data_IF_950295535853
#
_entry.id   IF_950295535853
#
_cell.length_a   1.000
_cell.length_b   1.000
_cell.length_c   1.000
_cell.angle_alpha   90.00
_cell.angle_beta   90.00
_cell.angle_gamma   90.00
#
_symmetry.space_group_name_H-M   'P 1'
#
loop_
_entity.id
_entity.type
_entity.pdbx_description
1 polymer ?
#
# COMPACT_ATOMS: atom_id res chain seq x y z
N UNK A 1 -29.35 57.85 0.28
CA UNK A 1 -28.70 59.13 1.09
C UNK A 1 -27.32 58.65 1.61
N UNK A 2 -26.40 59.29 0.83
CA UNK A 2 -25.13 59.77 1.07
C UNK A 2 -24.15 58.77 2.06
N UNK A 3 -23.03 58.67 1.95
CA UNK A 3 -21.91 59.26 0.52
C UNK A 3 -20.68 58.86 -0.21
N UNK A 4 -20.13 59.32 -0.96
CA UNK A 4 -18.62 58.48 -1.36
C UNK A 4 -18.13 58.91 -0.32
N UNK A 5 -16.42 58.63 -0.25
CA UNK A 5 -15.22 59.36 -0.59
C UNK A 5 -14.18 58.26 -0.53
N UNK A 6 -13.43 58.64 -1.70
CA UNK A 6 -12.08 58.23 -2.10
C UNK A 6 -10.89 59.06 -1.39
N UNK A 7 -9.60 58.34 -1.38
CA UNK A 7 -8.66 59.39 -1.32
C UNK A 7 -7.83 58.41 -1.37
N UNK A 8 -6.53 59.31 -2.17
CA UNK A 8 -5.62 58.57 -3.22
C UNK A 8 -3.99 58.70 -2.56
N UNK A 9 -3.40 57.92 -3.17
CA UNK A 9 -1.79 58.51 -3.42
C UNK A 9 -0.69 58.72 -2.39
N UNK A 10 0.02 58.36 -2.90
CA UNK A 10 1.51 57.91 -1.72
C UNK A 10 2.89 57.35 -2.59
N UNK A 11 2.92 58.14 -3.69
CA UNK A 11 4.70 57.63 -4.41
C UNK A 11 5.41 58.79 -4.03
N UNK A 12 6.60 58.12 -3.24
CA UNK A 12 7.66 58.94 -3.02
C UNK A 12 9.18 58.29 -2.97
N UNK A 13 10.02 58.60 -3.82
CA UNK A 13 11.07 58.11 -4.24
C UNK A 13 12.39 58.95 -3.19
N UNK A 14 13.25 58.27 -2.60
CA UNK A 14 14.83 58.67 -2.75
C UNK A 14 15.64 57.35 -2.74
N UNK A 15 16.76 57.04 -3.16
CA UNK A 15 17.97 57.88 -3.69
C UNK A 15 18.76 57.13 -3.03
N UNK A 16 20.12 56.28 -3.55
CA UNK A 16 21.16 56.89 -3.78
C UNK A 16 22.36 56.18 -2.74
N UNK A 17 23.60 55.97 -2.77
CA UNK A 17 24.90 55.68 -2.17
C UNK A 17 25.20 54.78 -1.31
N UNK A 18 25.96 53.52 -1.50
CA UNK A 18 27.30 53.67 -1.97
C UNK A 18 27.94 53.95 -0.65
N UNK A 19 28.62 52.80 0.07
CA UNK A 19 29.93 53.44 1.03
C UNK A 19 30.65 51.58 0.67
N UNK A 20 31.82 52.16 0.07
CA UNK A 20 33.09 51.55 0.13
C UNK A 20 33.57 51.01 1.51
N UNK A 21 34.05 50.41 1.67
CA UNK A 21 35.19 50.79 3.23
C UNK A 21 35.82 49.08 2.76
N UNK A 22 37.36 49.90 3.07
CA UNK A 22 38.56 48.66 2.31
C UNK A 22 39.04 48.53 3.85
N UNK A 23 39.46 47.12 3.51
CA UNK A 23 40.46 46.32 4.06
C UNK A 23 40.32 46.08 5.92
N UNK A 24 40.93 45.45 6.40
CA UNK A 24 41.84 44.63 6.53
C UNK A 24 42.38 42.80 7.39
N UNK A 25 42.62 42.31 6.92
CA UNK A 25 43.46 40.83 7.38
C UNK A 25 43.17 39.92 8.64
N UNK A 26 43.10 38.80 7.61
CA UNK A 26 43.71 37.50 7.97
C UNK A 26 43.58 37.70 9.85
N UNK A 27 43.25 36.25 10.23
CA UNK A 27 43.01 35.37 11.30
C UNK A 27 43.15 33.58 10.44
N UNK A 28 44.28 33.22 10.83
CA UNK A 28 44.39 31.78 10.58
C UNK A 28 43.65 30.90 11.37
N UNK A 29 43.94 29.48 10.69
CA UNK A 29 43.73 27.97 11.13
C UNK A 29 42.67 27.90 11.96
N UNK A 30 41.47 27.48 11.65
CA UNK A 30 40.42 26.28 12.36
C UNK A 30 39.85 25.45 11.24
N UNK A 31 40.47 24.11 10.27
CA UNK A 31 40.12 23.34 9.86
C UNK A 31 39.21 21.93 11.14
N UNK A 32 38.76 22.27 11.76
CA UNK A 32 37.76 21.37 12.67
C UNK A 32 36.64 21.48 12.81
N UNK A 33 35.82 21.14 11.81
CA UNK A 33 34.21 21.08 12.26
C UNK A 33 33.72 19.98 10.34
N UNK A 34 34.73 18.85 9.80
CA UNK A 34 34.00 18.07 8.77
C UNK A 34 33.75 16.92 8.95
N UNK A 35 34.01 16.49 10.02
CA UNK A 35 33.90 14.73 10.44
C UNK A 35 32.34 14.51 11.15
N UNK A 36 31.63 14.84 11.39
CA UNK A 36 30.13 14.73 11.37
C UNK A 36 29.22 14.65 10.51
N UNK A 37 29.56 14.79 9.56
CA UNK A 37 28.52 14.78 8.41
C UNK A 37 29.04 13.61 7.03
N UNK A 38 29.89 13.13 7.67
CA UNK A 38 30.25 11.71 6.58
C UNK A 38 29.65 10.75 7.05
N UNK A 39 29.16 9.95 8.01
CA UNK A 39 28.72 9.12 8.76
C UNK A 39 27.07 8.35 7.85
N UNK A 40 26.25 9.97 7.43
CA UNK A 40 24.90 9.17 7.53
C UNK A 40 24.43 8.91 5.80
N UNK A 41 25.81 9.77 5.11
CA UNK A 41 25.36 9.57 3.59
C UNK A 41 25.99 8.30 2.85
N UNK A 42 27.16 7.90 3.89
CA UNK A 42 28.06 6.49 3.20
C UNK A 42 27.24 5.55 3.05
N UNK A 43 26.23 5.13 3.95
CA UNK A 43 25.50 4.12 3.96
C UNK A 43 24.37 4.18 2.38
N UNK A 44 24.01 4.95 2.50
CA UNK A 44 23.16 5.19 0.85
C UNK A 44 23.98 4.90 0.18
N UNK A 45 25.15 5.67 -0.34
CA UNK A 45 26.06 5.48 -1.78
C UNK A 45 26.46 3.89 -1.91
N UNK A 46 27.27 3.20 -0.72
CA UNK A 46 27.21 2.14 -0.71
C UNK A 46 26.46 1.01 -1.32
N UNK A 47 25.02 1.20 -1.03
CA UNK A 47 24.37 0.49 -1.50
C UNK A 47 24.26 0.30 -2.91
N UNK A 48 24.61 1.61 -3.72
CA UNK A 48 24.08 2.05 -4.90
C UNK A 48 25.45 1.53 -5.74
N UNK A 49 26.19 1.32 -4.56
CA UNK A 49 27.57 1.26 -5.82
C UNK A 49 27.90 -0.22 -6.47
N UNK A 50 26.89 -1.36 -6.15
CA UNK A 50 27.38 -2.67 -6.76
C UNK A 50 26.19 -2.96 -7.53
N UNK A 51 25.40 -1.86 -8.10
CA UNK A 51 23.82 -2.13 -9.04
C UNK A 51 24.56 -1.10 -9.79
N UNK A 52 25.60 0.07 -9.79
CA UNK A 52 26.46 1.25 -10.71
C UNK A 52 26.66 0.58 -11.89
N UNK A 53 27.12 -0.55 -11.82
CA UNK A 53 28.14 -1.68 -12.49
C UNK A 53 27.60 -2.59 -13.41
N UNK A 54 26.24 -2.98 -12.92
CA UNK A 54 25.53 -4.00 -13.65
C UNK A 54 24.72 -3.42 -14.84
N UNK A 55 24.91 -3.73 -15.62
CA UNK A 55 24.31 -3.46 -17.19
C UNK A 55 23.38 -3.24 -17.19
N UNK A 56 22.40 -2.05 -17.25
CA UNK A 56 21.35 -1.81 -17.54
C UNK A 56 20.04 -3.02 -18.68
N UNK A 57 18.53 -3.03 -19.17
CA UNK A 57 18.26 -3.85 -19.67
C UNK A 57 17.82 -2.68 -20.95
N UNK A 58 18.41 -2.71 -22.16
CA UNK A 58 17.93 -2.12 -23.39
C UNK A 58 16.06 -2.14 -23.23
N UNK A 59 15.87 -0.73 -24.05
CA UNK A 59 14.33 -0.86 -24.89
C UNK A 59 13.97 -1.60 -25.62
N UNK A 60 12.81 -2.30 -25.26
CA UNK A 60 12.01 -2.95 -26.42
C UNK A 60 11.56 -2.25 -27.71
N UNK A 61 11.44 -3.02 -28.90
CA UNK A 61 11.25 -1.99 -30.17
C UNK A 61 9.97 -1.18 -30.22
N UNK A 62 9.28 -1.35 -29.29
CA UNK A 62 7.67 -0.37 -28.76
C UNK A 62 8.23 0.67 -28.24
N UNK A 63 9.42 0.28 -27.13
CA UNK A 63 9.61 1.46 -26.25
C UNK A 63 10.54 2.58 -26.70
N UNK A 64 11.61 2.07 -27.43
CA UNK A 64 12.52 2.65 -28.49
C UNK A 64 11.81 3.16 -29.51
N UNK A 65 11.00 3.47 -30.28
CA UNK A 65 9.94 3.92 -31.17
C UNK A 65 9.24 5.50 -30.26
N UNK A 66 8.78 4.72 -28.85
CA UNK A 66 7.83 5.73 -28.01
C UNK A 66 9.24 6.63 -27.56
N UNK A 67 10.08 6.41 -27.22
CA UNK A 67 11.49 7.42 -26.77
C UNK A 67 11.75 8.09 -27.87
N UNK A 68 11.86 8.24 -28.74
CA UNK A 68 12.09 8.84 -30.08
C UNK A 68 10.71 9.78 -30.94
N UNK A 69 9.32 9.31 -30.75
CA UNK A 69 8.75 9.74 -30.63
C UNK A 69 7.68 11.04 -29.96
N UNK A 70 7.84 10.56 -27.81
CA UNK A 70 7.29 10.94 -26.98
C UNK A 70 7.75 12.31 -27.02
N UNK A 71 9.09 13.23 -27.35
CA UNK A 71 9.03 14.51 -27.00
C UNK A 71 8.33 15.17 -27.96
N UNK A 72 8.11 14.76 -29.59
CA UNK A 72 7.59 15.40 -30.26
C UNK A 72 6.19 15.55 -29.79
N UNK A 73 5.57 14.52 -29.53
CA UNK A 73 4.40 14.75 -29.46
C UNK A 73 4.17 15.06 -28.06
N UNK A 74 4.96 15.48 -26.76
CA UNK A 74 4.96 16.04 -26.02
C UNK A 74 4.91 17.83 -26.30
N UNK A 75 5.49 18.02 -27.12
CA UNK A 75 5.36 19.28 -27.91
C UNK A 75 4.14 19.96 -28.30
N UNK A 76 3.80 19.01 -29.05
CA UNK A 76 2.74 19.22 -30.19
C UNK A 76 1.28 19.14 -28.44
N UNK A 77 1.52 18.69 -27.46
CA UNK A 77 0.18 18.86 -26.40
C UNK A 77 0.73 18.56 -25.43
N UNK A 78 1.23 20.38 -25.27
CA UNK A 78 1.58 20.20 -23.66
C UNK A 78 1.05 19.66 -22.27
N UNK A 79 -0.62 19.98 -22.91
CA UNK A 79 -1.34 20.08 -21.64
C UNK A 79 -1.96 18.62 -21.40
N UNK A 80 -1.80 17.89 -22.19
CA UNK A 80 -2.15 16.76 -22.45
C UNK A 80 -1.52 15.40 -21.23
N UNK A 81 -2.28 14.78 -20.68
CA UNK A 81 -1.03 13.63 -19.87
C UNK A 81 -0.44 12.67 -20.27
N UNK A 82 0.62 12.31 -19.74
CA UNK A 82 1.60 11.35 -20.14
C UNK A 82 0.91 10.15 -20.82
N UNK A 83 0.05 9.75 -20.05
CA UNK A 83 -1.07 8.61 -20.35
C UNK A 83 -1.54 8.60 -21.55
N UNK A 84 -2.08 9.78 -21.97
CA UNK A 84 -2.62 10.20 -23.45
C UNK A 84 -1.76 9.91 -24.38
N UNK A 85 -0.58 11.10 -23.97
CA UNK A 85 0.40 10.55 -25.31
C UNK A 85 0.50 9.30 -25.38
N UNK A 86 1.16 8.36 -24.32
CA UNK A 86 1.31 7.16 -24.55
C UNK A 86 0.17 5.91 -25.32
N UNK A 87 -1.59 6.42 -24.61
CA UNK A 87 -2.28 6.27 -25.78
C UNK A 87 -1.96 6.11 -27.37
N UNK A 88 -1.58 7.29 -27.92
CA UNK A 88 -1.70 7.24 -29.06
C UNK A 88 -0.18 7.00 -29.76
N UNK A 89 0.78 6.87 -29.03
CA UNK A 89 1.58 6.19 -29.77
C UNK A 89 1.26 5.04 -30.00
N UNK A 90 1.03 4.22 -28.60
CA UNK A 90 0.42 2.92 -28.76
C UNK A 90 -0.53 2.66 -30.08
N UNK A 91 -1.53 3.47 -30.95
CA UNK A 91 -2.07 3.65 -31.48
C UNK A 91 -0.88 3.46 -33.62
N UNK A 92 -0.25 4.78 -32.76
CA UNK A 92 0.70 4.67 -34.34
C UNK A 92 1.66 3.46 -34.47
N UNK A 93 2.11 3.05 -33.19
CA UNK A 93 3.26 1.66 -33.14
C UNK A 93 2.19 0.65 -34.32
N UNK A 94 0.90 0.95 -33.84
CA UNK A 94 -0.14 -0.09 -34.50
C UNK A 94 0.08 -0.01 -35.88
N UNK A 95 -0.59 1.43 -36.30
CA UNK A 95 -0.76 1.49 -37.92
C UNK A 95 0.76 1.34 -38.32
N UNK A 96 1.79 1.65 -37.92
CA UNK A 96 3.22 1.53 -38.66
C UNK A 96 3.21 -0.04 -39.43
N UNK A 97 4.08 0.30 -40.99
CA UNK A 97 4.51 -0.50 -42.12
C UNK A 97 5.14 -2.01 -41.40
N UNK A 98 5.27 -2.47 -41.76
CA UNK A 98 5.93 -4.29 -41.26
C UNK A 98 7.52 -3.79 -41.62
N UNK A 99 7.76 -3.05 -42.60
CA UNK A 99 9.49 -2.73 -42.76
C UNK A 99 9.96 -1.57 -42.01
N UNK A 100 8.83 -0.80 -41.30
CA UNK A 100 9.27 0.55 -40.49
C UNK A 100 9.45 -0.50 -38.79
N UNK A 101 8.53 -1.13 -38.83
CA UNK A 101 8.22 -1.74 -37.56
C UNK A 101 9.55 -2.94 -37.61
N UNK A 102 9.87 -3.86 -38.30
CA UNK A 102 11.43 -4.57 -38.38
C UNK A 102 12.42 -3.90 -38.04
N UNK A 103 12.42 -2.72 -38.68
CA UNK A 103 13.96 -2.05 -37.79
C UNK A 103 14.19 -1.56 -36.70
N UNK A 104 13.00 -1.30 -35.97
CA UNK A 104 13.27 -1.53 -34.50
C UNK A 104 13.12 -2.56 -33.70
N UNK A 105 12.59 -3.93 -34.53
CA UNK A 105 12.40 -4.45 -33.64
C UNK A 105 14.06 -5.20 -34.09
N UNK A 106 14.90 -5.59 -34.86
CA UNK A 106 15.98 -6.09 -35.32
C UNK A 106 16.94 -4.96 -34.49
N UNK A 107 17.04 -3.40 -34.18
CA UNK A 107 17.80 -3.09 -33.47
C UNK A 107 17.63 -3.18 -32.26
N UNK A 108 16.92 -3.16 -31.59
CA UNK A 108 16.12 -3.89 -30.65
C UNK A 108 16.65 -5.73 -29.62
N UNK A 109 17.19 -6.30 -30.89
CA UNK A 109 17.40 -7.52 -30.64
C UNK A 109 18.80 -7.30 -30.77
N UNK A 110 19.79 -6.71 -31.12
CA UNK A 110 20.95 -6.51 -31.32
C UNK A 110 21.32 -5.77 -30.01
N UNK A 111 20.96 -4.58 -29.55
CA UNK A 111 20.96 -4.31 -28.15
C UNK A 111 20.84 -5.01 -26.89
N UNK A 112 19.52 -6.21 -27.28
CA UNK A 112 19.43 -7.33 -26.39
C UNK A 112 20.60 -8.69 -26.20
N UNK A 113 21.47 -8.57 -27.79
CA UNK A 113 22.16 -9.81 -28.08
C UNK A 113 23.44 -9.27 -26.71
N UNK A 114 23.73 -7.31 -26.92
CA UNK A 114 24.94 -6.50 -26.60
C UNK A 114 24.75 -6.84 -25.15
N UNK A 115 23.60 -6.72 -24.56
CA UNK A 115 23.59 -6.45 -22.69
C UNK A 115 23.56 -7.81 -22.35
N UNK A 116 23.13 -9.09 -23.43
CA UNK A 116 23.29 -10.13 -22.88
C UNK A 116 24.74 -10.53 -22.40
N UNK A 117 25.48 -10.33 -23.39
CA UNK A 117 26.99 -10.64 -23.66
C UNK A 117 27.71 -9.80 -22.33
N UNK A 118 27.51 -8.16 -22.55
CA UNK A 118 28.05 -7.59 -21.20
C UNK A 118 27.52 -7.90 -19.79
N UNK A 119 26.17 -8.70 -19.75
CA UNK A 119 25.39 -9.05 -18.28
C UNK A 119 26.54 -9.97 -18.06
N UNK A 120 26.92 -11.36 -18.93
CA UNK A 120 27.66 -12.58 -19.02
C UNK A 120 29.18 -12.01 -17.77
N UNK A 121 29.96 -11.03 -18.97
CA UNK A 121 31.43 -10.94 -18.77
C UNK A 121 30.96 -9.72 -17.67
N UNK A 122 30.24 -8.74 -17.13
CA UNK A 122 30.04 -8.46 -15.58
C UNK A 122 29.56 -9.89 -14.09
N UNK A 123 29.17 -10.54 -14.89
CA UNK A 123 28.93 -11.91 -13.74
C UNK A 123 30.46 -12.04 -13.63
N UNK A 124 30.91 -12.85 -14.76
CA UNK A 124 31.86 -14.03 -14.23
C UNK A 124 33.17 -13.24 -14.19
N UNK A 125 33.41 -10.82 -14.07
CA UNK A 125 34.43 -10.79 -13.36
C UNK A 125 33.94 -10.68 -11.83
N UNK A 126 33.03 -10.90 -11.11
CA UNK A 126 32.87 -10.28 -9.63
C UNK A 126 33.11 -11.59 -8.85
N UNK A 127 33.35 -10.91 -7.67
CA UNK A 127 34.01 -11.85 -7.23
C UNK A 127 32.55 -12.45 -6.46
N UNK A 128 32.47 -14.18 -5.94
CA UNK A 128 31.52 -14.66 -5.70
C UNK A 128 30.69 -14.54 -3.94
N UNK A 129 31.41 -13.28 -3.24
CA UNK A 129 30.29 -12.82 -2.14
C UNK A 129 29.59 -11.72 -2.91
N UNK A 130 30.27 -10.79 -3.76
CA UNK A 130 29.37 -10.14 -4.71
C UNK A 130 28.29 -10.29 -5.24
N UNK A 131 28.70 -11.52 -6.00
CA UNK A 131 27.80 -12.36 -6.59
C UNK A 131 26.35 -12.60 -5.53
N UNK A 132 26.64 -13.16 -4.23
CA UNK A 132 25.76 -13.44 -3.56
C UNK A 132 25.03 -12.15 -2.86
N UNK A 133 25.62 -11.07 -2.57
CA UNK A 133 24.93 -10.27 -2.60
C UNK A 133 23.94 -8.97 -3.43
N UNK A 134 24.27 -9.93 -4.56
CA UNK A 134 23.70 -9.35 -5.98
C UNK A 134 22.32 -9.83 -5.60
N UNK A 135 22.84 -11.12 -5.39
CA UNK A 135 21.21 -12.35 -5.47
C UNK A 135 20.85 -12.04 -4.22
N UNK A 136 21.14 -11.58 -3.35
CA UNK A 136 20.16 -11.74 -2.01
C UNK A 136 19.26 -10.17 -2.24
N UNK A 137 20.11 -9.43 -2.41
CA UNK A 137 19.11 -7.85 -2.92
C UNK A 137 17.94 -8.03 -4.06
N UNK A 138 18.25 -8.74 -5.23
CA UNK A 138 17.27 -9.56 -5.87
C UNK A 138 16.13 -9.91 -4.96
N UNK A 139 16.82 -10.79 -4.33
CA UNK A 139 15.17 -11.66 -3.56
C UNK A 139 14.60 -10.78 -2.63
N UNK A 140 15.39 -9.59 -2.11
CA UNK A 140 15.07 -8.48 -1.04
C UNK A 140 13.80 -8.06 -2.02
N UNK A 141 14.23 -7.15 -3.09
CA UNK A 141 13.37 -6.23 -3.89
C UNK A 141 12.37 -6.85 -4.58
N UNK A 142 12.39 -8.49 -4.77
CA UNK A 142 11.03 -9.38 -5.05
C UNK A 142 10.27 -9.57 -4.00
N UNK A 143 10.68 -9.65 -2.19
CA UNK A 143 10.05 -9.77 -1.32
C UNK A 143 8.98 -8.56 -0.84
N UNK A 144 9.65 -7.44 -1.33
CA UNK A 144 9.59 -6.19 -1.49
C UNK A 144 7.95 -6.20 -2.35
N UNK A 145 8.76 -6.07 -3.27
CA UNK A 145 7.56 -6.33 -4.56
C UNK A 145 6.17 -6.78 -4.29
N UNK A 146 6.67 -8.32 -3.68
CA UNK A 146 5.28 -9.31 -3.63
C UNK A 146 4.33 -8.46 -1.75
N UNK A 147 5.04 -8.01 -1.24
CA UNK A 147 4.77 -7.35 -0.01
C UNK A 147 3.72 -5.99 -0.34
N UNK A 148 4.02 -5.01 -1.13
CA UNK A 148 3.74 -3.73 -1.70
C UNK A 148 2.38 -4.58 -2.63
N UNK A 149 2.66 -5.06 -3.45
CA UNK A 149 1.30 -6.05 -4.12
C UNK A 149 0.36 -6.35 -3.50
N UNK A 150 0.71 -7.14 -2.50
CA UNK A 150 -0.23 -8.29 -1.24
C UNK A 150 -1.08 -6.88 -0.72
N UNK A 151 -0.37 -5.86 -0.02
CA UNK A 151 -0.83 -4.60 0.59
C UNK A 151 -1.62 -4.01 -0.28
N UNK A 152 -1.40 -3.43 -1.41
CA UNK A 152 -2.72 -3.00 -2.62
C UNK A 152 -3.46 -3.95 -2.57
N UNK A 153 -3.45 -5.47 -2.51
CA UNK A 153 -4.54 -6.08 -3.32
C UNK A 153 -5.74 -6.04 -1.60
N UNK A 154 -4.83 -5.85 -0.45
CA UNK A 154 -5.68 -5.90 0.59
C UNK A 154 -6.58 -4.78 1.04
N UNK A 155 -5.89 -3.50 1.05
CA UNK A 155 -6.52 -1.93 0.59
C UNK A 155 -7.51 -1.87 -0.65
N UNK A 156 -7.44 -2.69 -1.78
CA UNK A 156 -8.60 -2.69 -2.97
C UNK A 156 -9.53 -3.59 -1.97
N UNK A 157 -9.27 -4.67 -1.66
CA UNK A 157 -10.79 -5.53 -1.07
C UNK A 157 -11.25 -4.60 0.36
N UNK A 158 -10.80 -3.53 0.46
CA UNK A 158 -11.36 -2.91 1.96
C UNK A 158 -11.21 -2.96 3.08
N UNK A 159 -9.82 -3.87 3.77
CA UNK A 159 -9.19 -4.27 4.73
C UNK A 159 -9.72 -3.28 5.83
N UNK A 160 -10.58 -3.82 6.67
CA UNK A 160 -10.31 -3.14 8.00
C UNK A 160 -9.04 -2.76 8.64
N UNK A 161 -9.04 -1.37 8.87
CA UNK A 161 -7.19 -0.79 9.54
C UNK A 161 -7.82 -1.12 10.88
N UNK A 162 -6.31 -1.87 11.69
CA UNK A 162 -6.03 -2.21 13.23
C UNK A 162 -6.49 -1.45 13.81
N UNK A 163 -7.05 -2.33 14.97
CA UNK A 163 -7.42 -0.88 16.32
C UNK A 163 -6.40 -0.52 16.39
N UNK A 164 -6.47 1.28 17.35
CA UNK A 164 -5.72 2.43 17.30
C UNK A 164 -5.39 2.09 18.56
N UNK A 165 -4.09 1.97 18.97
CA UNK A 165 -4.05 2.47 20.80
C UNK A 165 -4.17 3.51 21.30
N UNK A 166 -4.07 3.45 22.46
CA UNK A 166 -4.64 4.73 23.31
C UNK A 166 -3.76 5.96 22.66
N UNK A 167 -2.47 5.64 22.75
CA UNK A 167 -1.32 6.60 22.07
C UNK A 167 -1.58 7.36 20.99
N UNK A 168 -2.06 6.32 19.69
CA UNK A 168 -2.20 6.40 18.37
C UNK A 168 -3.64 7.37 18.16
N UNK A 169 -4.66 7.14 18.94
CA UNK A 169 -5.35 8.36 19.57
C UNK A 169 -5.29 9.51 19.83
N UNK A 170 -4.69 9.74 20.96
CA UNK A 170 -3.49 11.13 21.53
C UNK A 170 -3.41 11.77 20.16
N UNK A 171 -2.11 10.86 19.56
CA UNK A 171 -1.09 11.65 18.65
C UNK A 171 -1.90 12.07 17.41
N UNK A 172 -3.15 11.08 17.28
CA UNK A 172 -4.09 11.92 16.12
C UNK A 172 -4.62 13.32 16.44
N UNK A 173 -5.03 13.40 17.60
CA UNK A 173 -5.89 14.52 17.92
C UNK A 173 -4.93 15.74 18.24
N UNK A 174 -3.53 15.44 19.12
CA UNK A 174 -2.86 16.75 19.16
C UNK A 174 -1.65 17.04 18.42
N UNK A 175 -1.85 16.00 16.84
CA UNK A 175 -0.92 16.77 16.33
C UNK A 175 -0.62 17.57 15.59
N UNK A 176 -2.14 18.26 15.36
CA UNK A 176 -1.68 19.51 14.41
C UNK A 176 -1.47 21.29 15.40
N UNK A 177 -2.05 20.62 16.68
CA UNK A 177 -1.93 22.24 17.99
C UNK A 177 -0.11 21.43 18.12
N UNK A 178 0.20 20.61 17.87
CA UNK A 178 2.47 20.81 18.22
C UNK A 178 3.13 21.38 17.90
N UNK A 179 3.85 21.93 18.95
CA UNK A 179 4.68 23.12 18.57
C UNK A 179 5.87 22.73 17.40
N UNK A 180 6.19 22.87 16.45
CA UNK A 180 7.62 22.39 15.83
C UNK A 180 7.63 22.56 14.21
N UNK A 181 8.36 23.05 13.49
CA UNK A 181 8.62 23.27 11.86
C UNK A 181 8.59 21.94 11.53
N UNK A 182 9.03 20.55 12.10
CA UNK A 182 9.46 19.79 11.63
C UNK A 182 8.37 18.23 12.15
N UNK A 183 7.52 17.95 11.35
CA UNK A 183 7.64 16.24 11.58
C UNK A 183 7.77 15.59 12.78
N UNK A 184 9.45 15.47 12.91
CA UNK A 184 10.07 14.55 13.54
C UNK A 184 10.04 15.58 15.20
N UNK A 185 10.11 17.06 15.07
CA UNK A 185 10.62 17.64 16.22
C UNK A 185 9.05 17.30 17.08
N UNK A 186 7.68 17.37 16.46
CA UNK A 186 6.54 17.65 16.84
C UNK A 186 6.16 16.08 17.02
N UNK A 187 6.38 15.22 16.61
CA UNK A 187 6.63 13.68 17.37
C UNK A 187 7.41 13.56 18.68
N UNK A 188 8.35 13.80 18.68
CA UNK A 188 9.20 14.25 19.76
C UNK A 188 8.58 14.49 21.56
N UNK A 189 7.96 16.12 20.60
CA UNK A 189 7.14 16.82 21.88
C UNK A 189 6.15 15.93 22.20
N UNK A 190 5.14 15.61 21.51
CA UNK A 190 3.82 14.85 21.39
C UNK A 190 4.26 13.70 22.29
N UNK A 191 5.67 12.39 22.05
CA UNK A 191 5.81 11.26 22.80
C UNK A 191 6.36 11.97 24.41
N UNK A 192 6.59 13.03 24.50
CA UNK A 192 6.90 13.39 25.86
C UNK A 192 5.91 14.27 26.74
N UNK A 193 5.20 14.88 25.92
CA UNK A 193 3.79 15.39 25.92
C UNK A 193 2.63 13.92 26.64
N UNK A 194 2.99 13.15 25.89
CA UNK A 194 1.99 11.88 26.52
C UNK A 194 2.40 11.27 27.94
N UNK A 195 4.25 10.97 27.74
CA UNK A 195 4.62 10.83 28.97
C UNK A 195 3.98 11.49 30.28
N UNK A 196 4.06 12.91 30.15
CA UNK A 196 3.63 13.34 31.18
C UNK A 196 2.27 13.41 31.52
N UNK A 197 1.46 13.03 30.50
CA UNK A 197 -0.02 13.46 30.91
C UNK A 197 -0.45 12.59 32.01
N UNK A 198 -1.60 13.21 32.89
CA UNK A 198 -2.07 12.58 33.98
C UNK A 198 -2.69 11.51 33.64
N UNK A 199 -2.56 10.38 34.58
CA UNK A 199 -3.41 9.25 34.51
C UNK A 199 -4.64 9.35 33.79
N UNK A 200 -5.60 10.27 34.83
CA UNK A 200 -6.99 10.38 34.81
C UNK A 200 -7.36 10.74 33.09
N UNK A 201 -6.54 11.50 32.11
CA UNK A 201 -6.24 12.22 31.11
C UNK A 201 -6.43 10.98 30.12
N UNK A 202 -5.10 9.96 30.51
CA UNK A 202 -4.60 8.87 29.87
C UNK A 202 -5.97 7.51 29.86
N UNK A 203 -6.79 7.75 30.61
CA UNK A 203 -7.74 6.43 30.93
C UNK A 203 -9.13 7.07 30.09
N UNK A 204 -9.16 8.59 29.95
CA UNK A 204 -9.94 8.74 28.63
C UNK A 204 -9.75 7.72 26.85
N UNK A 205 -8.21 8.28 26.89
CA UNK A 205 -7.29 7.52 25.94
C UNK A 205 -7.76 6.43 25.74
N UNK A 206 -7.51 5.37 26.98
CA UNK A 206 -7.62 4.41 27.15
C UNK A 206 -8.94 3.42 26.67
N UNK A 207 -10.18 4.42 27.26
CA UNK A 207 -11.44 4.11 26.92
C UNK A 207 -11.41 4.11 25.03
N UNK A 208 -11.29 5.32 24.60
CA UNK A 208 -11.56 5.17 23.35
C UNK A 208 -10.46 3.96 22.08
N UNK A 209 -9.52 3.67 22.95
CA UNK A 209 -8.84 2.51 22.32
C UNK A 209 -9.81 1.43 22.09
N UNK A 210 -10.37 1.35 23.87
CA UNK A 210 -11.44 0.10 23.68
C UNK A 210 -12.19 -0.01 22.75
N UNK A 211 -12.70 1.22 22.84
CA UNK A 211 -14.33 1.09 21.51
C UNK A 211 -13.88 0.85 20.33
N UNK A 212 -12.27 1.88 19.67
CA UNK A 212 -11.82 1.44 18.65
C UNK A 212 -11.35 -0.23 18.22
N UNK A 213 -11.10 -0.75 19.55
CA UNK A 213 -10.99 -2.93 19.28
C UNK A 213 -12.13 -2.85 19.35
N UNK A 214 -13.34 -2.55 19.83
CA UNK A 214 -14.41 -3.28 19.53
C UNK A 214 -14.99 -2.61 17.71
N UNK A 215 -14.74 -1.55 17.55
CA UNK A 215 -15.18 -1.38 16.23
C UNK A 215 -14.25 -2.39 14.94
N UNK A 216 -13.24 -2.29 15.52
CA UNK A 216 -12.00 -3.29 15.01
C UNK A 216 -12.31 -4.88 14.58
N UNK A 217 -12.77 -5.78 15.95
CA UNK A 217 -13.34 -6.55 15.79
C UNK A 217 -14.50 -6.96 15.29
N UNK A 218 -15.66 -6.01 15.24
CA UNK A 218 -16.79 -5.94 14.04
C UNK A 218 -16.64 -6.05 12.90
N UNK A 219 -15.71 -4.96 12.18
CA UNK A 219 -15.83 -4.82 11.24
C UNK A 219 -14.68 -5.89 10.49
N UNK A 220 -14.08 -6.53 11.23
CA UNK A 220 -13.29 -7.60 11.02
C UNK A 220 -14.03 -8.73 10.79
N UNK A 221 -15.19 -9.52 11.68
CA UNK A 221 -15.55 -10.12 11.53
C UNK A 221 -16.42 -10.14 10.16
N UNK A 222 -17.36 -9.04 10.02
CA UNK A 222 -18.18 -8.81 8.54
C UNK A 222 -17.30 -9.03 7.46
N UNK A 223 -16.00 -8.16 7.63
CA UNK A 223 -15.00 -8.24 6.22
C UNK A 223 -14.52 -9.66 6.02
N UNK A 224 -14.44 -10.23 7.02
CA UNK A 224 -13.87 -12.28 6.99
C UNK A 224 -14.94 -12.94 6.50
N UNK A 225 -16.75 -12.57 7.06
CA UNK A 225 -17.36 -13.17 6.25
C UNK A 225 -17.73 -12.81 4.67
N UNK A 226 -17.07 -11.55 4.56
CA UNK A 226 -17.41 -11.27 3.18
C UNK A 226 -16.32 -12.02 2.24
N UNK A 227 -14.69 -12.08 2.51
CA UNK A 227 -14.13 -13.17 2.06
C UNK A 227 -14.05 -14.60 1.66
N UNK A 228 -15.27 -15.09 2.76
CA UNK A 228 -15.76 -16.61 2.53
C UNK A 228 -16.90 -16.13 1.48
N UNK A 229 -17.53 -15.28 1.41
CA UNK A 229 -18.33 -15.49 -0.08
C UNK A 229 -18.11 -15.71 -1.22
N UNK A 230 -16.92 -14.69 -1.05
CA UNK A 230 -16.33 -14.66 -2.40
C UNK A 230 -15.37 -15.80 -2.67
N UNK A 231 -14.89 -16.33 -1.75
CA UNK A 231 -14.20 -17.38 -2.20
C UNK A 231 -12.78 -17.30 -1.47
N UNK A 232 -12.23 -16.14 -1.16
CA UNK A 232 -10.88 -15.96 -0.53
C UNK A 232 -10.51 -16.22 0.59
N UNK A 233 -10.63 -18.00 1.12
CA UNK A 233 -10.19 -18.11 1.93
C UNK A 233 -9.25 -17.93 2.66
N UNK A 234 -8.09 -17.33 1.40
CA UNK A 234 -6.81 -17.26 2.31
C UNK A 234 -6.54 -16.22 2.81
N UNK A 235 -7.17 -15.58 2.73
CA UNK A 235 -6.98 -14.17 3.79
C UNK A 235 -7.68 -14.24 5.08
N UNK A 236 -8.09 -14.73 5.67
CA UNK A 236 -9.07 -15.07 6.76
C UNK A 236 -8.32 -15.79 8.37
N UNK A 237 -8.27 -14.73 9.26
CA UNK A 237 -7.23 -15.28 10.46
C UNK A 237 -7.50 -16.86 10.56
N UNK A 238 -6.66 -17.54 10.92
CA UNK A 238 -6.76 -18.88 11.58
C UNK A 238 -7.62 -19.48 12.55
N UNK A 239 -7.91 -18.10 13.63
CA UNK A 239 -8.48 -18.36 14.51
C UNK A 239 -9.61 -17.81 14.48
N UNK A 240 -10.43 -17.19 13.17
CA UNK A 240 -11.89 -17.04 12.74
C UNK A 240 -12.05 -18.25 11.99
N UNK A 241 -10.77 -18.48 11.26
CA UNK A 241 -11.17 -19.87 10.48
C UNK A 241 -11.73 -20.84 11.01
N UNK A 242 -10.71 -21.42 12.49
CA UNK A 242 -10.87 -22.65 13.28
C UNK A 242 -12.47 -22.20 14.21
N UNK A 243 -12.45 -21.15 14.32
CA UNK A 243 -14.07 -20.93 14.77
C UNK A 243 -15.65 -20.93 13.83
N UNK A 244 -15.29 -20.62 12.49
CA UNK A 244 -16.26 -21.20 11.57
C UNK A 244 -16.20 -22.26 11.27
N UNK A 245 -15.49 -23.17 11.17
CA UNK A 245 -15.26 -24.92 11.20
C UNK A 245 -15.95 -25.44 12.40
N UNK A 246 -15.76 -24.85 13.57
CA UNK A 246 -16.32 -25.22 15.12
C UNK A 246 -17.89 -24.92 14.54
N UNK A 247 -17.93 -23.91 14.20
CA UNK A 247 -20.15 -23.13 14.27
C UNK A 247 -20.48 -24.10 13.28
N UNK A 248 -19.76 -24.17 12.23
CA UNK A 248 -20.73 -25.40 10.70
C UNK A 248 -20.78 -27.10 11.64
N UNK A 249 -19.49 -27.14 12.10
CA UNK A 249 -19.75 -28.05 13.20
C UNK A 249 -21.13 -28.82 13.66
N UNK A 250 -20.90 -27.84 15.07
CA UNK A 250 -22.27 -27.29 15.88
C UNK A 250 -23.35 -27.45 15.35
N UNK A 251 -23.51 -26.66 13.81
CA UNK A 251 -24.67 -26.53 13.20
C UNK A 251 -25.02 -27.90 12.43
N UNK A 252 -24.23 -28.62 11.96
CA UNK A 252 -24.62 -30.21 11.54
C UNK A 252 -25.08 -30.44 12.21
N UNK A 253 -24.41 -30.75 13.75
CA UNK A 253 -24.97 -31.67 14.84
C UNK A 253 -26.18 -31.36 15.86
N UNK A 254 -26.54 -30.03 15.67
CA UNK A 254 -27.64 -29.68 15.66
C UNK A 254 -29.14 -30.05 14.87
N UNK A 255 -28.84 -30.09 13.66
CA UNK A 255 -29.68 -30.31 12.58
C UNK A 255 -29.88 -31.92 12.31
N UNK A 256 -29.04 -32.38 13.10
CA UNK A 256 -29.00 -34.08 12.98
C UNK A 256 -29.75 -34.03 14.11
N UNK A 257 -29.61 -33.86 15.37
CA UNK A 257 -30.55 -34.12 16.89
C UNK A 257 -31.68 -33.65 16.49
N UNK A 258 -32.18 -32.75 15.54
CA UNK A 258 -33.78 -32.43 15.68
C UNK A 258 -34.07 -32.99 14.18
N UNK A 259 -33.21 -33.66 13.16
CA UNK A 259 -34.30 -34.49 12.27
C UNK A 259 -34.38 -35.83 13.53
N UNK A 260 -33.61 -36.13 13.96
CA UNK A 260 -33.68 -37.77 14.83
C UNK A 260 -35.07 -37.50 15.76
N UNK A 261 -35.15 -36.12 16.67
CA UNK A 261 -36.02 -35.76 17.16
C UNK A 261 -37.36 -36.28 16.65
N UNK A 262 -37.64 -35.33 15.29
CA UNK A 262 -38.71 -35.33 14.31
C UNK A 262 -39.37 -36.84 14.21
N UNK A 263 -38.14 -37.69 13.86
CA UNK A 263 -38.26 -39.17 13.47
C UNK A 263 -39.09 -39.80 14.31
N UNK A 264 -38.68 -39.57 16.12
CA UNK A 264 -39.16 -40.11 17.13
C UNK A 264 -40.82 -39.77 17.80
N UNK A 265 -40.94 -38.98 17.15
CA UNK A 265 -42.05 -37.63 17.71
C UNK A 265 -42.99 -38.25 16.61
N UNK A 266 -42.78 -38.59 15.05
CA UNK A 266 -43.50 -38.99 13.73
C UNK A 266 -43.99 -40.49 14.23
N UNK A 267 -42.95 -41.62 14.76
CA UNK A 267 -43.30 -42.52 15.09
C UNK A 267 -44.24 -43.26 16.25
N UNK A 268 -44.09 -42.16 17.36
CA UNK A 268 -45.20 -42.14 18.63
C UNK A 268 -46.31 -41.78 18.25
N UNK A 269 -46.74 -40.81 17.24
CA UNK A 269 -47.84 -40.30 16.72
C UNK A 269 -48.79 -41.09 15.14
N UNK A 270 -48.49 -42.35 15.02
CA UNK A 270 -48.63 -43.68 14.45
C UNK A 270 -50.11 -44.00 14.63
N UNK A 271 -51.57 -43.33 14.46
CA UNK A 271 -52.44 -44.54 15.31
C UNK A 271 -52.66 -45.77 14.85
N UNK A 272 -52.92 -46.39 15.96
CA UNK A 272 -52.98 -48.09 16.25
C UNK A 272 -54.61 -47.90 15.18
N UNK A 273 -54.02 -48.75 13.91
CA UNK A 273 -55.42 -49.08 13.17
C UNK A 273 -55.53 -50.47 13.54
N UNK A 274 -57.05 -49.98 14.46
CA UNK A 274 -57.51 -51.12 15.34
C UNK A 274 -58.33 -52.31 13.97
N UNK A 275 -58.56 -53.20 14.46
CA UNK A 275 -58.86 -53.87 12.99
C UNK A 275 -60.06 -54.95 14.33
N UNK A 276 -61.33 -54.11 14.12
CA UNK A 276 -62.80 -54.65 14.48
C UNK A 276 -63.21 -55.93 13.26
N UNK A 277 -63.04 -57.13 13.62
CA UNK A 277 -63.86 -57.76 13.15
C UNK A 277 -65.23 -58.40 13.26
N UNK A 278 -65.96 -57.92 12.19
CA UNK A 278 -67.29 -57.40 12.51
C UNK A 278 -67.82 -59.23 12.54
N UNK A 279 -68.99 -59.24 13.61
CA UNK A 279 -69.55 -60.38 13.69
C UNK A 279 -70.59 -60.22 12.42
N UNK A 280 -71.21 -61.04 12.43
CA UNK A 280 -72.13 -61.14 11.41
C UNK A 280 -73.48 -62.35 11.65
N UNK A 281 -74.14 -62.20 12.61
CA UNK A 281 -75.28 -62.92 13.06
C UNK A 281 -76.66 -61.89 12.33
N UNK A 282 -77.12 -62.15 11.75
CA UNK A 282 -78.52 -62.14 10.91
C UNK A 282 -79.49 -63.20 10.74
N UNK A 283 -80.30 -63.34 11.33
CA UNK A 283 -81.35 -63.60 11.01
C UNK A 283 -82.40 -62.85 10.05
N UNK A 284 -82.93 -63.91 9.42
CA UNK A 284 -84.50 -63.70 8.77
C UNK A 284 -84.37 -64.61 7.47
N UNK A 285 -85.19 -66.06 7.63
CA UNK A 285 -86.55 -65.47 6.97
C UNK A 285 -86.68 -65.51 5.58
#
# INVERSE_FOLDING_TARGET
MVSLLARSVGLLAKSLAGLSCTQATRCSSLPGALSAFQHTTTRWFSKQQLEEGLPKRPLSSFFRFVSEHRPTLAKQYPEAKLTEISKILALEWKGLSEPARKRYVEAANEELSKYKSEVRKYKENLNPLELQLLNEKKKERLVKRKHIRHRRELTILGKPKGARSAYNIYMSENFQETKGISMTEKMKHLQEDWKRLPQSQKQMYVQLAQDDRIRYENEMKAWEEQMLEIGREDLIRLKAKKRLIKDSKVMHEAKSKEQLHKKVVKKQTKPARGGKKADKRKNKE
#
